data_IF_674248306185
#
_entry.id   IF_674248306185
#
_cell.length_a   1.000
_cell.length_b   1.000
_cell.length_c   1.000
_cell.angle_alpha   90.00
_cell.angle_beta   90.00
_cell.angle_gamma   90.00
#
_symmetry.space_group_name_H-M   'P 1'
#
loop_
_entity.id
_entity.type
_entity.pdbx_description
1 polymer ?
#
# COMPACT_ATOMS: atom_id res chain seq x y z
N UNK A 1 2.94 -24.77 15.98
CA UNK A 1 1.92 -23.98 15.20
C UNK A 1 2.12 -22.92 15.71
N UNK A 2 2.79 -21.78 15.12
CA UNK A 2 2.83 -20.41 15.66
C UNK A 2 1.29 -20.01 15.22
N UNK A 3 0.65 -19.71 16.42
CA UNK A 3 -0.48 -18.52 16.41
C UNK A 3 -0.33 -17.36 16.00
N UNK A 4 -0.03 -16.67 14.68
CA UNK A 4 -0.01 -15.62 14.60
C UNK A 4 -1.40 -14.58 15.18
N UNK A 5 -1.28 -13.71 16.32
CA UNK A 5 -2.37 -12.90 17.36
C UNK A 5 -2.46 -12.23 15.64
N UNK A 6 -3.88 -12.77 15.38
CA UNK A 6 -4.53 -10.99 14.56
C UNK A 6 -3.99 -9.94 15.22
N UNK A 7 -3.51 -9.54 14.83
CA UNK A 7 -3.37 -7.63 15.37
C UNK A 7 -4.94 -7.76 13.84
N UNK A 8 -6.23 -7.01 14.13
CA UNK A 8 -7.40 -6.86 13.62
C UNK A 8 -6.83 -5.43 13.13
N UNK A 9 -5.93 -5.98 11.63
CA UNK A 9 -5.37 -5.03 11.02
C UNK A 9 -6.80 -4.88 9.40
N UNK A 10 -7.25 -3.77 9.40
CA UNK A 10 -8.05 -3.76 8.50
C UNK A 10 -7.59 -3.55 6.92
N UNK A 11 -7.06 -4.59 6.41
CA UNK A 11 -6.12 -4.55 5.13
C UNK A 11 -7.01 -4.07 3.97
N UNK A 12 -7.90 -4.21 3.82
CA UNK A 12 -8.77 -3.78 2.75
C UNK A 12 -9.19 -2.61 2.56
N UNK A 13 -9.58 -1.52 3.68
CA UNK A 13 -9.28 -0.36 4.34
C UNK A 13 -8.10 0.42 4.19
N UNK A 14 -7.52 -0.09 4.56
CA UNK A 14 -6.09 0.08 3.91
C UNK A 14 -5.38 0.57 2.62
N UNK A 15 -5.51 -0.94 1.87
CA UNK A 15 -4.58 -0.59 0.40
C UNK A 15 -5.73 -0.08 -0.12
N UNK A 16 -7.20 0.16 -0.03
CA UNK A 16 -8.44 0.86 -0.64
C UNK A 16 -7.84 2.48 -0.79
N UNK A 17 -7.61 2.76 0.71
CA UNK A 17 -7.15 4.61 0.79
C UNK A 17 -5.94 4.49 0.25
N UNK A 18 -4.98 3.82 0.01
CA UNK A 18 -3.92 3.39 -0.83
C UNK A 18 -4.35 3.60 -3.06
N UNK A 19 -4.98 3.06 -2.97
CA UNK A 19 -6.04 3.28 -4.53
C UNK A 19 -6.14 4.15 -4.64
N UNK A 20 -6.89 4.77 -3.60
CA UNK A 20 -7.86 6.36 -3.67
C UNK A 20 -6.96 7.54 -4.38
N UNK A 21 -5.99 7.46 -2.56
CA UNK A 21 -4.91 8.33 -3.26
C UNK A 21 -4.23 8.38 -4.23
N UNK A 22 -3.88 7.23 -5.10
CA UNK A 22 -2.87 7.13 -6.16
C UNK A 22 -3.78 7.57 -7.05
N UNK A 23 -4.84 7.09 -7.18
CA UNK A 23 -5.68 7.38 -8.06
C UNK A 23 -5.99 8.97 -8.56
N UNK A 24 -6.26 9.88 -7.59
CA UNK A 24 -6.13 11.01 -7.37
C UNK A 24 -5.02 11.79 -7.82
N UNK A 25 -3.83 11.78 -7.34
CA UNK A 25 -2.58 11.89 -7.76
C UNK A 25 -2.63 12.11 -9.09
N UNK A 26 -3.00 10.95 -9.88
CA UNK A 26 -2.53 10.89 -11.22
C UNK A 26 -3.68 11.74 -12.27
N UNK A 27 -5.25 11.76 -11.33
CA UNK A 27 -6.26 12.70 -11.97
C UNK A 27 -6.84 11.63 -12.49
N UNK A 28 -7.16 10.53 -11.90
CA UNK A 28 -8.11 9.57 -12.53
C UNK A 28 -9.12 9.85 -12.08
N UNK A 29 -10.98 9.34 -12.21
CA UNK A 29 -12.12 9.21 -11.46
C UNK A 29 -12.20 7.83 -11.44
N UNK A 30 -12.60 7.79 -10.57
CA UNK A 30 -13.52 6.08 -10.02
C UNK A 30 -14.19 5.52 -10.82
N UNK A 31 -14.85 6.44 -12.00
CA UNK A 31 -15.85 5.34 -12.84
C UNK A 31 -14.51 5.10 -14.13
N UNK A 32 -13.52 6.13 -14.25
CA UNK A 32 -12.46 5.73 -15.53
C UNK A 32 -11.87 4.56 -15.32
N UNK A 33 -11.08 3.99 -13.71
CA UNK A 33 -10.72 2.80 -13.47
C UNK A 33 -11.56 1.67 -13.68
N UNK A 34 -12.60 2.02 -12.73
CA UNK A 34 -13.83 0.85 -12.91
C UNK A 34 -13.82 0.27 -14.31
N UNK A 35 -14.33 0.57 -15.30
CA UNK A 35 -14.17 0.49 -16.79
C UNK A 35 -12.80 0.15 -17.24
N UNK A 36 -11.83 0.94 -16.69
CA UNK A 36 -10.11 -0.23 -17.10
C UNK A 36 -10.11 -1.93 -16.43
N UNK A 37 -11.09 -1.83 -15.06
CA UNK A 37 -10.77 -3.37 -14.40
C UNK A 37 -12.46 -3.89 -15.03
N UNK A 38 -13.22 -3.39 -15.49
CA UNK A 38 -14.20 -4.15 -15.97
C UNK A 38 -14.87 -4.62 -15.00
N UNK A 39 -15.09 -3.56 -13.85
CA UNK A 39 -16.35 -3.46 -12.83
C UNK A 39 -17.18 -2.03 -13.02
N UNK A 40 -18.32 -1.93 -11.89
CA UNK A 40 -18.76 -0.90 -11.88
C UNK A 40 -18.18 0.11 -11.00
N UNK A 41 -18.76 1.22 -11.73
CA UNK A 41 -17.91 2.25 -10.26
C UNK A 41 -18.65 2.13 -8.63
N UNK A 42 -19.81 1.55 -8.76
CA UNK A 42 -20.21 1.21 -7.31
C UNK A 42 -18.71 0.29 -6.00
N UNK A 43 -19.00 -0.54 -7.15
CA UNK A 43 -18.31 -1.74 -6.72
C UNK A 43 -16.63 -1.20 -6.50
N UNK A 44 -16.00 -0.35 -7.23
CA UNK A 44 -14.59 -0.13 -7.97
C UNK A 44 -14.67 1.27 -5.83
N UNK A 45 -15.74 1.86 -5.94
CA UNK A 45 -15.74 2.71 -4.52
C UNK A 45 -15.87 1.80 -3.60
N UNK A 46 -16.67 0.35 -3.33
CA UNK A 46 -16.58 -0.16 -2.41
C UNK A 46 -15.32 -0.95 -1.90
N UNK A 47 -14.40 -0.95 -3.02
CA UNK A 47 -12.79 -1.51 -2.86
C UNK A 47 -12.28 -0.26 -2.01
N UNK A 48 -12.47 1.58 -2.37
CA UNK A 48 -11.55 2.50 -2.12
C UNK A 48 -11.42 2.38 -0.89
N UNK A 49 -12.71 2.26 0.12
CA UNK A 49 -13.34 2.26 0.93
C UNK A 49 -13.28 0.88 2.00
N UNK A 50 -12.75 -0.10 1.75
CA UNK A 50 -12.09 -1.36 2.12
C UNK A 50 -13.71 -2.04 2.58
N UNK A 51 -14.90 -1.77 2.06
CA UNK A 51 -16.26 -2.96 2.27
C UNK A 51 -16.07 -4.06 1.94
N UNK A 52 -15.63 -4.27 0.52
CA UNK A 52 -15.35 -5.23 -0.34
C UNK A 52 -14.05 -5.53 -0.48
N UNK A 53 -13.76 -7.07 -0.43
CA UNK A 53 -12.43 -7.54 -0.62
C UNK A 53 -11.90 -7.21 -2.14
N UNK A 54 -10.49 -6.87 -2.55
CA UNK A 54 -9.93 -6.99 -3.52
C UNK A 54 -9.56 -8.16 -3.65
N UNK A 55 -9.55 -8.62 -5.09
CA UNK A 55 -9.45 -9.46 -5.45
C UNK A 55 -7.43 -9.08 -6.16
N UNK A 56 -6.39 -10.18 -5.59
CA UNK A 56 -5.37 -10.18 -6.53
C UNK A 56 -5.18 -9.91 -8.10
N UNK A 57 -5.69 -10.37 -8.54
CA UNK A 57 -6.34 -10.01 -9.84
C UNK A 57 -6.48 -8.78 -10.40
N UNK A 58 -7.33 -8.24 -9.63
CA UNK A 58 -7.36 -6.56 -9.67
C UNK A 58 -6.59 -5.35 -9.57
N UNK A 59 -5.90 -6.14 -8.31
CA UNK A 59 -4.96 -5.29 -7.42
C UNK A 59 -3.57 -5.07 -8.72
N UNK A 60 -3.05 -6.33 -9.16
CA UNK A 60 -1.80 -6.83 -10.45
C UNK A 60 -2.57 -5.59 -11.52
N UNK A 61 -3.93 -5.63 -12.34
CA UNK A 61 -3.91 -4.88 -12.99
C UNK A 61 -3.64 -3.32 -12.18
N UNK A 62 -4.48 -2.70 -11.62
CA UNK A 62 -4.62 -1.62 -10.50
C UNK A 62 -2.69 -0.77 -10.77
N UNK A 63 -1.90 -1.95 -10.14
CA UNK A 63 -0.74 -1.57 -10.37
C UNK A 63 0.03 -1.61 -11.71
N UNK A 64 -0.62 -1.98 -12.78
CA UNK A 64 -0.03 -1.59 -14.17
C UNK A 64 -0.74 0.07 -14.69
N UNK A 65 -2.45 0.29 -14.08
CA UNK A 65 -2.97 1.40 -14.63
C UNK A 65 -2.04 2.19 -13.96
N UNK A 66 -1.67 2.33 -13.08
CA UNK A 66 -1.65 3.65 -11.76
C UNK A 66 -0.24 3.61 -11.73
N UNK A 67 0.70 2.74 -12.58
CA UNK A 67 2.42 2.92 -12.65
C UNK A 67 2.74 2.71 -11.38
N UNK A 68 2.26 1.93 -10.62
CA UNK A 68 2.34 2.04 -9.10
C UNK A 68 3.04 0.62 -8.58
N UNK A 69 4.44 0.34 -8.15
CA UNK A 69 4.37 -0.90 -7.54
C UNK A 69 3.84 -1.79 -6.57
N UNK A 70 3.53 -2.81 -7.01
CA UNK A 70 2.22 -3.65 -6.22
C UNK A 70 2.76 -3.62 -4.46
N UNK A 71 3.49 -3.45 -4.40
CA UNK A 71 4.27 -3.45 -2.92
C UNK A 71 3.16 -2.13 -2.23
N UNK A 72 3.12 -0.99 -2.57
CA UNK A 72 3.09 0.47 -2.38
C UNK A 72 1.36 0.43 -1.79
N UNK A 73 0.49 -0.51 -2.62
CA UNK A 73 -0.40 -0.43 -2.09
C UNK A 73 -0.69 -1.05 -0.32
N UNK A 74 0.34 -1.78 0.42
CA UNK A 74 0.60 -2.56 1.38
C UNK A 74 1.37 -1.80 2.56
N UNK A 75 2.22 -0.60 2.08
CA UNK A 75 3.06 -0.29 3.07
C UNK A 75 2.40 0.77 4.18
N UNK A 76 1.14 0.67 4.24
CA UNK A 76 0.53 1.25 5.50
C UNK A 76 -0.19 -0.13 6.55
N UNK A 77 -0.47 -1.07 5.82
CA UNK A 77 -0.56 -2.31 6.54
C UNK A 77 0.62 -2.98 7.11
N UNK A 78 2.22 -2.32 6.77
CA UNK A 78 3.43 -2.71 7.71
C UNK A 78 3.64 -2.02 8.53
N UNK A 79 3.12 -0.46 8.19
CA UNK A 79 3.69 0.40 9.37
C UNK A 79 2.54 0.48 10.38
N UNK A 80 1.23 -0.04 10.55
CA UNK A 80 0.32 0.05 11.50
C UNK A 80 0.72 -1.01 12.78
N UNK A 81 1.40 -2.14 11.93
CA UNK A 81 2.22 -2.79 12.45
C UNK A 81 3.48 -3.00 13.59
N UNK A 82 4.39 -1.69 13.18
CA UNK A 82 4.88 -0.85 14.59
C UNK A 82 4.48 0.40 15.30
N UNK A 83 4.31 0.10 16.48
CA UNK A 83 3.85 0.68 17.76
C UNK A 83 3.95 1.97 17.44
N UNK A 84 3.18 2.96 17.88
CA UNK A 84 3.09 4.28 18.13
C UNK A 84 4.46 4.64 19.26
N UNK A 85 5.42 5.46 18.38
CA UNK A 85 6.04 5.79 19.16
C UNK A 85 6.49 7.31 18.47
N UNK A 86 6.23 7.63 18.70
CA UNK A 86 6.50 9.17 18.68
C UNK A 86 7.90 9.82 18.34
N UNK A 87 8.23 10.71 17.45
CA UNK A 87 9.48 11.12 17.34
C UNK A 87 9.81 11.19 15.28
N UNK A 88 10.46 11.46 14.78
CA UNK A 88 10.71 11.21 13.18
C UNK A 88 12.26 10.91 13.37
N UNK A 89 12.67 9.91 12.92
CA UNK A 89 14.49 9.56 12.54
C UNK A 89 14.70 10.58 12.01
N UNK A 90 15.80 10.86 12.97
CA UNK A 90 17.08 12.21 12.90
C UNK A 90 17.68 11.72 11.44
N UNK A 91 18.55 12.73 11.07
CA UNK A 91 19.25 12.20 9.81
C UNK A 91 20.44 12.14 10.33
N UNK A 92 20.32 11.19 11.37
CA UNK A 92 22.16 10.59 12.03
C UNK A 92 22.23 8.98 11.80
N UNK A 93 21.06 8.58 11.32
CA UNK A 93 21.32 7.02 10.61
C UNK A 93 21.86 6.72 9.88
N UNK A 94 22.28 7.51 8.67
CA UNK A 94 23.16 7.20 7.51
C UNK A 94 24.40 7.07 7.24
N UNK A 95 25.06 7.25 8.42
CA UNK A 95 26.72 7.22 8.43
C UNK A 95 27.32 5.89 8.80
N UNK A 96 26.52 4.64 9.67
CA UNK A 96 26.55 3.61 10.09
C UNK A 96 26.32 2.62 8.99
N UNK A 97 24.98 2.90 7.96
CA UNK A 97 24.56 2.41 6.65
C UNK A 97 25.93 2.42 5.64
N UNK A 98 26.55 3.56 5.38
CA UNK A 98 27.22 3.53 4.65
C UNK A 98 28.67 2.26 4.61
N UNK A 99 28.87 3.24 5.98
CA UNK A 99 30.65 2.17 6.81
C UNK A 99 30.43 0.87 6.86
N UNK A 100 29.17 0.54 6.38
CA UNK A 100 28.72 -1.24 6.46
C UNK A 100 28.56 -1.49 4.99
N UNK A 101 28.41 -0.60 4.14
CA UNK A 101 28.66 -1.18 2.44
C UNK A 101 29.86 -0.85 2.15
N UNK A 102 31.01 -0.17 2.69
CA UNK A 102 32.19 0.14 2.34
C UNK A 102 32.95 -1.08 2.68
N UNK A 103 32.83 -1.75 4.12
CA UNK A 103 33.68 -2.72 4.64
C UNK A 103 32.95 -4.12 4.30
N UNK A 104 32.19 -4.00 3.06
CA UNK A 104 31.81 -5.65 2.27
C UNK A 104 32.03 -5.25 0.67
N UNK A 105 33.16 -4.82 0.64
CA UNK A 105 33.57 -4.50 -1.21
C UNK A 105 35.23 -4.53 -1.16
N UNK A 106 35.83 -4.35 -0.39
CA UNK A 106 37.26 -5.15 -0.26
C UNK A 106 37.62 -6.72 0.23
#
# INVERSE_FOLDING_TARGET
MVKYRRANIDVNALVGKRIQKRRKELGYTGSQLAAKLGVSQQQFSRYERGLNKIDLTYLVLLAKFLNTPIYWFFEDCITSTSVKSGKPLSRRSNLLAKKALDAFLY
#
